data_IF_409760686024
#
_entry.id   IF_409760686024
#
_cell.length_a   1.000
_cell.length_b   1.000
_cell.length_c   1.000
_cell.angle_alpha   90.00
_cell.angle_beta   90.00
_cell.angle_gamma   90.00
#
_symmetry.space_group_name_H-M   'P 1'
#
loop_
_entity.id
_entity.type
_entity.pdbx_description
1 polymer ?
#
# COMPACT_ATOMS: atom_id res chain seq x y z
N UNK A 1 -15.16 8.85 -9.49
CA UNK A 1 -14.26 9.13 -9.16
C UNK A 1 -13.41 7.69 -8.84
N UNK A 2 -13.80 7.15 -8.64
CA UNK A 2 -12.71 5.63 -8.09
C UNK A 2 -12.08 5.36 -9.77
N UNK A 3 -12.29 5.51 -10.86
CA UNK A 3 -12.05 5.23 -12.02
C UNK A 3 -10.69 6.37 -11.99
N UNK A 4 -10.71 7.73 -11.48
CA UNK A 4 -9.86 9.13 -11.90
C UNK A 4 -8.78 8.75 -10.37
N UNK A 5 -9.32 7.85 -8.94
CA UNK A 5 -8.57 8.01 -8.49
C UNK A 5 -8.15 6.36 -7.62
N UNK A 6 -7.34 5.53 -8.58
CA UNK A 6 -7.52 3.99 -8.03
C UNK A 6 -6.85 4.03 -6.47
N UNK A 7 -7.37 3.61 -5.68
CA UNK A 7 -6.71 4.03 -4.61
C UNK A 7 -7.72 4.06 -2.98
N UNK A 8 -6.79 3.38 -1.80
CA UNK A 8 -7.54 3.68 -0.49
C UNK A 8 -7.34 5.26 -0.18
N UNK A 9 -6.81 6.19 -0.84
CA UNK A 9 -6.50 7.79 -0.71
C UNK A 9 -7.77 8.56 -0.67
N UNK A 10 -8.36 8.51 -1.84
CA UNK A 10 -9.50 9.14 -2.07
C UNK A 10 -11.22 8.65 -1.08
N UNK A 11 -10.92 7.79 -0.55
CA UNK A 11 -12.25 7.07 0.64
C UNK A 11 -11.75 8.44 1.21
N UNK A 12 -9.99 8.51 2.13
CA UNK A 12 -10.05 9.41 3.21
C UNK A 12 -10.46 10.67 2.96
N UNK A 13 -10.69 11.04 2.17
CA UNK A 13 -10.60 12.69 1.60
C UNK A 13 -12.24 12.54 1.18
N UNK A 14 -12.73 11.87 0.64
CA UNK A 14 -14.61 11.57 0.30
C UNK A 14 -15.14 11.90 1.78
N UNK A 15 -14.46 11.40 3.13
CA UNK A 15 -15.24 10.60 4.22
C UNK A 15 -16.38 11.71 4.45
N UNK A 16 -16.32 12.95 4.62
CA UNK A 16 -17.22 14.01 5.14
C UNK A 16 -18.48 14.09 3.93
N UNK A 17 -18.33 13.46 3.14
CA UNK A 17 -19.39 13.69 1.82
C UNK A 17 -20.42 12.05 2.18
N UNK A 18 -19.60 11.08 2.63
CA UNK A 18 -20.23 9.58 2.73
C UNK A 18 -21.01 9.85 4.12
N UNK A 19 -20.12 10.15 5.09
CA UNK A 19 -21.01 10.45 6.28
C UNK A 19 -22.66 10.92 6.57
N UNK A 20 -22.18 12.18 5.38
CA UNK A 20 -23.56 12.74 5.47
C UNK A 20 -24.78 12.44 4.89
N UNK A 21 -24.57 11.58 4.25
CA UNK A 21 -25.36 10.66 3.04
C UNK A 21 -26.50 10.13 4.15
N UNK A 22 -27.75 10.10 4.00
CA UNK A 22 -28.90 9.34 5.02
C UNK A 22 -28.52 7.85 4.67
N UNK A 23 -28.96 7.24 5.57
CA UNK A 23 -28.59 5.58 5.67
C UNK A 23 -29.41 4.88 4.42
N UNK A 24 -30.61 5.24 4.49
CA UNK A 24 -31.38 4.90 3.48
C UNK A 24 -30.74 4.94 1.79
N UNK A 25 -30.12 5.98 1.55
CA UNK A 25 -29.52 6.27 0.33
C UNK A 25 -27.93 5.48 -0.22
N UNK A 26 -27.42 4.83 0.66
CA UNK A 26 -26.39 4.54 1.07
C UNK A 26 -26.78 2.96 0.83
N UNK A 27 -28.15 2.62 1.58
CA UNK A 27 -28.23 1.25 1.07
C UNK A 27 -29.13 0.76 -0.43
N UNK A 28 -29.43 1.81 -1.16
CA UNK A 28 -29.41 1.91 -2.46
C UNK A 28 -28.52 1.61 -3.46
N UNK A 29 -27.18 2.10 -3.37
CA UNK A 29 -26.29 1.93 -3.93
C UNK A 29 -25.00 0.99 -3.61
N UNK A 30 -24.84 0.29 -4.59
CA UNK A 30 -23.59 -0.83 -4.36
C UNK A 30 -22.40 0.30 -3.90
N UNK A 31 -22.14 1.07 -4.85
CA UNK A 31 -21.15 2.02 -4.77
C UNK A 31 -21.25 2.32 -3.41
N UNK A 32 -22.16 3.43 -2.52
CA UNK A 32 -21.86 3.97 -1.48
C UNK A 32 -21.73 2.72 -0.53
N UNK A 33 -22.42 1.86 -0.21
CA UNK A 33 -22.15 0.45 0.17
C UNK A 33 -20.86 0.03 0.50
N UNK A 34 -19.75 0.11 -0.58
CA UNK A 34 -18.69 -0.21 -0.98
C UNK A 34 -17.67 1.34 -0.12
N UNK A 35 -17.82 2.01 -0.55
CA UNK A 35 -17.35 3.32 -0.23
C UNK A 35 -17.04 3.41 1.38
N UNK A 36 -18.14 2.48 1.90
CA UNK A 36 -19.05 2.91 3.37
C UNK A 36 -17.86 1.79 4.00
N UNK A 37 -18.16 0.98 3.54
CA UNK A 37 -17.06 -0.88 4.11
C UNK A 37 -15.96 -0.16 4.04
N UNK A 38 -14.79 0.52 3.04
CA UNK A 38 -13.70 0.62 2.95
C UNK A 38 -13.40 1.83 3.62
N UNK A 39 -14.11 3.05 4.05
CA UNK A 39 -13.93 4.07 5.07
C UNK A 39 -14.00 3.97 6.26
N UNK A 40 -14.66 2.65 7.30
CA UNK A 40 -14.57 2.12 8.74
C UNK A 40 -13.56 1.24 8.66
N UNK A 41 -13.21 0.47 7.22
CA UNK A 41 -12.07 -0.43 7.54
C UNK A 41 -10.70 0.77 7.71
N UNK A 42 -10.53 1.81 7.00
CA UNK A 42 -9.71 2.59 6.61
C UNK A 42 -9.55 3.54 8.23
N UNK A 43 -10.58 3.85 8.86
CA UNK A 43 -10.38 4.19 10.35
C UNK A 43 -10.62 3.39 11.35
N UNK A 44 -10.06 1.87 11.18
CA UNK A 44 -10.21 0.53 12.12
C UNK A 44 -11.56 0.68 12.42
N UNK A 45 -12.54 0.76 12.20
CA UNK A 45 -14.17 0.47 12.84
C UNK A 45 -14.21 -0.81 12.03
N UNK A 46 -13.65 -2.00 11.64
CA UNK A 46 -14.07 -3.22 11.28
C UNK A 46 -15.18 -4.17 11.25
N UNK A 47 -15.81 -3.63 12.60
CA UNK A 47 -17.89 -4.04 12.80
C UNK A 47 -18.23 -3.17 11.51
N UNK A 48 -18.39 -1.91 11.62
CA UNK A 48 -18.62 -1.03 11.03
C UNK A 48 -18.26 -1.68 9.20
N UNK A 49 -17.24 -1.52 8.98
CA UNK A 49 -16.88 -2.29 7.62
C UNK A 49 -17.46 -4.07 6.96
N UNK A 50 -17.47 -4.53 7.97
CA UNK A 50 -18.27 -6.13 7.83
C UNK A 50 -19.59 -5.66 7.80
N UNK A 51 -20.17 -4.94 8.73
CA UNK A 51 -21.56 -4.73 8.50
C UNK A 51 -22.10 -3.98 6.32
N UNK A 52 -21.45 -2.83 6.50
CA UNK A 52 -21.71 -2.51 4.97
C UNK A 52 -21.64 -3.41 3.93
N UNK A 53 -20.47 -4.43 3.68
CA UNK A 53 -19.86 -5.39 3.51
C UNK A 53 -21.35 -6.61 3.33
N UNK A 54 -22.03 -7.06 4.72
CA UNK A 54 -22.88 -7.62 4.64
C UNK A 54 -24.17 -6.94 4.10
N UNK A 55 -24.58 -5.80 3.96
CA UNK A 55 -25.40 -4.94 3.04
C UNK A 55 -25.60 -5.16 2.29
N UNK A 56 -24.21 -4.98 1.03
CA UNK A 56 -24.14 -4.96 -0.06
C UNK A 56 -23.99 -6.47 -0.96
N UNK A 57 -23.75 -7.45 0.38
CA UNK A 57 -23.75 -8.71 -0.18
C UNK A 57 -25.62 -9.23 -0.30
N UNK A 58 -26.44 -8.92 1.22
CA UNK A 58 -27.71 -9.01 1.30
C UNK A 58 -28.14 -8.45 0.26
N UNK A 59 -27.43 -7.25 -0.45
CA UNK A 59 -28.39 -6.46 -2.03
C UNK A 59 -27.84 -7.30 -2.81
N UNK A 60 -26.72 -7.89 -2.86
CA UNK A 60 -26.52 -8.60 -4.41
C UNK A 60 -27.65 -10.14 -4.17
N UNK A 61 -27.83 -10.74 -3.58
CA UNK A 61 -28.47 -12.08 -3.22
C UNK A 61 -29.96 -12.14 -3.37
N UNK A 62 -30.19 -10.51 -2.80
CA UNK A 62 -31.89 -10.25 -3.27
C UNK A 62 -32.50 -9.73 -4.60
N UNK A 63 -31.52 -10.32 -5.12
CA UNK A 63 -31.72 -9.87 -6.59
C UNK A 63 -31.71 -10.82 -7.62
N UNK A 64 -32.38 -11.15 -8.85
CA UNK A 64 -31.54 -12.41 -10.34
C UNK A 64 -30.09 -11.79 -10.57
N UNK A 65 -29.61 -12.57 -10.62
CA UNK A 65 -28.14 -12.79 -11.18
C UNK A 65 -27.99 -12.27 -12.49
N UNK A 66 -29.14 -12.03 -13.32
CA UNK A 66 -29.06 -11.09 -14.70
C UNK A 66 -28.97 -9.87 -14.24
N UNK A 67 -29.45 -9.44 -13.03
CA UNK A 67 -29.86 -7.59 -13.04
C UNK A 67 -28.48 -7.07 -12.83
N UNK A 68 -28.31 -5.64 -13.89
CA UNK A 68 -27.32 -5.34 -13.66
C UNK A 68 -26.97 -5.03 -12.27
N UNK A 69 -27.77 -4.28 -11.11
CA UNK A 69 -27.32 -3.88 -10.42
C UNK A 69 -26.75 -5.12 -9.21
N UNK A 70 -27.29 -6.18 -9.48
CA UNK A 70 -26.92 -7.54 -8.71
C UNK A 70 -25.31 -7.74 -9.19
N UNK A 71 -25.24 -7.60 -10.65
CA UNK A 71 -23.82 -7.81 -11.26
C UNK A 71 -23.27 -6.45 -10.71
N UNK A 72 -23.13 -5.67 -10.78
CA UNK A 72 -22.45 -4.25 -10.13
C UNK A 72 -21.88 -4.79 -8.89
N UNK A 73 -22.79 -5.12 -7.31
CA UNK A 73 -22.86 -5.36 -6.48
C UNK A 73 -21.47 -6.46 -6.04
N UNK A 74 -21.84 -7.42 -6.97
CA UNK A 74 -20.85 -8.81 -7.33
C UNK A 74 -19.82 -8.44 -7.33
N UNK A 75 -19.25 -7.26 -8.20
CA UNK A 75 -17.87 -6.87 -9.17
C UNK A 75 -17.56 -6.29 -7.75
N UNK A 76 -18.14 -4.91 -6.98
CA UNK A 76 -17.48 -4.87 -5.56
C UNK A 76 -17.32 -5.83 -4.29
N UNK A 77 -18.05 -6.48 -3.97
CA UNK A 77 -18.03 -7.28 -3.35
C UNK A 77 -16.29 -8.21 -3.53
N UNK A 78 -16.55 -8.53 -4.46
CA UNK A 78 -15.13 -8.72 -5.44
C UNK A 78 -14.05 -7.97 -4.79
N UNK A 79 -14.05 -6.99 -5.09
CA UNK A 79 -13.17 -5.87 -5.19
C UNK A 79 -12.96 -5.80 -3.49
N UNK A 80 -13.90 -6.00 -2.77
CA UNK A 80 -13.86 -5.95 -1.06
C UNK A 80 -12.77 -6.79 -0.79
N UNK A 81 -13.29 -8.24 -1.16
CA UNK A 81 -12.54 -9.43 -0.99
C UNK A 81 -11.22 -9.47 -0.98
N UNK A 82 -10.47 -8.72 -1.96
CA UNK A 82 -9.10 -8.45 -2.46
C UNK A 82 -8.92 -7.21 -1.31
N UNK A 83 -9.22 -5.85 -1.48
CA UNK A 83 -8.80 -4.96 -1.00
C UNK A 83 -9.01 -4.78 0.68
N UNK A 84 -9.92 -4.82 1.55
CA UNK A 84 -9.86 -4.73 2.50
C UNK A 84 -9.04 -4.97 3.44
N UNK A 85 -8.55 -4.39 4.36
CA UNK A 85 -7.19 -4.26 5.03
C UNK A 85 -7.22 -5.16 5.70
N UNK A 86 -8.06 -5.78 7.27
CA UNK A 86 -8.35 -6.38 8.20
C UNK A 86 -8.44 -7.75 7.46
N UNK A 87 -8.97 -8.11 6.19
CA UNK A 87 -9.17 -9.63 5.93
C UNK A 87 -7.75 -10.49 5.43
N UNK A 88 -6.48 -9.70 5.33
CA UNK A 88 -5.00 -9.67 5.17
C UNK A 88 -4.82 -10.54 3.92
N UNK A 89 -4.03 -11.62 3.37
CA UNK A 89 -3.52 -12.26 2.49
C UNK A 89 -3.60 -14.07 3.00
N UNK A 90 -4.17 -14.30 3.43
CA UNK A 90 -3.85 -15.80 3.63
C UNK A 90 -5.55 -16.15 2.93
N UNK A 91 -6.64 -15.23 2.77
CA UNK A 91 -7.71 -15.88 1.79
C UNK A 91 -7.91 -15.89 0.37
N UNK A 92 -6.41 -14.62 0.23
CA UNK A 92 -6.28 -14.16 -1.05
C UNK A 92 -5.99 -15.38 -2.49
N UNK A 93 -5.39 -16.44 -1.94
CA UNK A 93 -4.99 -17.90 -2.57
C UNK A 93 -6.31 -18.16 -2.91
N UNK A 94 -7.28 -18.44 -2.45
CA UNK A 94 -8.50 -18.60 -2.91
C UNK A 94 -9.36 -17.87 -3.15
N UNK A 95 -9.25 -16.49 -2.73
CA UNK A 95 -10.18 -15.71 -3.22
C UNK A 95 -9.76 -14.96 -5.11
N UNK A 96 -8.06 -15.21 -5.20
CA UNK A 96 -7.96 -15.02 -6.75
C UNK A 96 -8.13 -15.51 -7.76
N UNK A 97 -8.47 -16.92 -7.67
CA UNK A 97 -9.01 -17.94 -8.63
C UNK A 97 -10.71 -18.09 -8.58
N UNK A 98 -10.91 -17.84 -7.56
CA UNK A 98 -12.83 -17.69 -7.67
C UNK A 98 -13.38 -16.01 -8.63
N UNK A 99 -12.50 -15.00 -8.26
CA UNK A 99 -12.64 -13.87 -8.46
C UNK A 99 -12.10 -14.24 -10.29
N UNK A 100 -10.79 -14.44 -10.64
CA UNK A 100 -10.25 -14.63 -12.27
C UNK A 100 -11.91 -15.67 -12.56
N UNK A 101 -12.78 -16.54 -12.27
CA UNK A 101 -13.45 -17.48 -13.10
C UNK A 101 -14.62 -16.50 -13.13
N UNK A 102 -14.96 -16.14 -11.95
CA UNK A 102 -16.50 -14.67 -12.29
C UNK A 102 -15.83 -13.68 -13.56
N UNK A 103 -14.65 -13.39 -13.91
CA UNK A 103 -13.95 -12.22 -14.73
C UNK A 103 -14.20 -12.97 -15.99
N UNK A 104 -13.44 -14.09 -16.31
CA UNK A 104 -13.67 -14.97 -17.31
C UNK A 104 -15.43 -15.20 -18.04
N UNK A 105 -16.04 -15.82 -17.13
CA UNK A 105 -17.80 -16.04 -17.54
C UNK A 105 -18.00 -14.70 -17.36
N UNK A 106 -17.66 -13.14 -17.24
CA UNK A 106 -18.09 -11.99 -17.08
C UNK A 106 -19.30 -11.67 -16.89
N UNK A 107 -18.84 -12.57 -15.47
CA UNK A 107 -20.28 -12.06 -14.36
C UNK A 107 -20.12 -10.69 -13.69
N UNK A 108 -18.71 -10.34 -13.55
CA UNK A 108 -18.11 -9.26 -12.66
C UNK A 108 -17.65 -8.44 -13.92
N UNK A 109 -16.64 -7.26 -12.89
CA UNK A 109 -16.07 -6.27 -13.89
C UNK A 109 -15.29 -5.82 -12.41
N UNK A 110 -13.74 -5.72 -12.66
CA UNK A 110 -13.05 -5.66 -11.18
C UNK A 110 -12.73 -3.67 -11.67
N UNK A 111 -13.26 -2.90 -10.54
CA UNK A 111 -12.39 -1.57 -11.29
C UNK A 111 -10.91 -1.77 -10.67
N UNK A 112 -10.32 -0.50 -11.53
CA UNK A 112 -8.73 0.03 -11.00
C UNK A 112 -8.51 -0.14 -9.96
N UNK A 113 -7.64 -0.52 -8.87
CA UNK A 113 -7.06 -0.26 -7.34
C UNK A 113 -5.56 -0.26 -7.80
N UNK A 114 -5.11 -0.02 -6.56
CA UNK A 114 -3.81 0.44 -6.33
C UNK A 114 -3.28 -0.77 -5.83
N UNK A 115 -2.51 -0.93 -5.84
CA UNK A 115 -1.76 -2.67 -5.29
C UNK A 115 -0.67 -2.23 -4.11
N UNK A 116 -0.05 -1.28 -4.05
CA UNK A 116 1.03 -0.20 -3.52
C UNK A 116 0.67 0.69 -2.58
N UNK A 117 -0.88 0.98 -2.71
CA UNK A 117 -1.55 2.57 -2.08
C UNK A 117 -0.43 3.49 -2.00
N UNK A 118 0.02 3.88 -2.92
CA UNK A 118 1.42 4.90 -3.00
C UNK A 118 2.79 4.61 -2.50
N UNK A 119 2.98 3.38 -1.78
CA UNK A 119 4.35 2.80 -1.42
C UNK A 119 5.06 2.19 -2.27
N UNK A 120 6.73 2.38 -1.83
CA UNK A 120 7.83 2.04 -2.65
C UNK A 120 7.66 0.42 -2.23
N UNK A 121 6.66 0.05 -2.58
CA UNK A 121 6.31 -1.74 -2.10
C UNK A 121 5.69 -2.59 -2.53
N UNK A 122 6.03 -3.82 -3.35
CA UNK A 122 4.51 -4.95 -2.98
C UNK A 122 4.62 -5.57 -2.45
N UNK A 123 5.77 -5.83 -1.67
CA UNK A 123 5.26 -7.21 -0.70
C UNK A 123 5.10 -6.07 0.31
N UNK A 124 5.00 -4.60 0.84
CA UNK A 124 4.09 -3.98 1.60
C UNK A 124 3.78 -3.16 1.56
N UNK A 125 2.91 -3.27 0.88
CA UNK A 125 1.74 -2.44 -0.47
C UNK A 125 0.15 -2.24 0.38
N UNK A 126 -0.57 -2.35 -0.51
CA UNK A 126 -2.12 -2.20 0.04
C UNK A 126 -1.96 -3.37 1.03
N UNK A 127 -1.23 -4.46 0.95
CA UNK A 127 -1.65 -5.49 2.20
C UNK A 127 -0.32 -5.59 2.28
N UNK A 128 -0.28 -6.87 3.32
CA UNK A 128 1.15 -7.06 3.74
C UNK A 128 1.12 -8.81 3.49
N UNK A 129 2.45 -9.13 2.37
CA UNK A 129 2.55 -10.06 1.91
C UNK A 129 3.35 -10.92 2.14
N UNK A 130 4.24 -10.46 3.11
CA UNK A 130 5.13 -11.20 3.76
C UNK A 130 5.06 -12.66 4.39
N UNK A 131 3.82 -13.22 4.64
CA UNK A 131 3.27 -14.69 4.49
C UNK A 131 3.88 -16.05 3.36
N UNK A 132 3.39 -14.67 2.34
CA UNK A 132 3.61 -15.48 0.69
C UNK A 132 5.10 -15.63 0.60
N UNK A 133 6.17 -14.97 1.16
CA UNK A 133 7.84 -15.23 0.70
C UNK A 133 8.20 -16.32 1.19
N UNK A 134 7.64 -17.38 1.78
CA UNK A 134 8.26 -18.19 2.22
C UNK A 134 7.70 -19.16 1.22
N UNK A 135 6.74 -18.78 0.09
CA UNK A 135 6.28 -19.80 -1.32
C UNK A 135 6.73 -18.57 -2.53
N UNK A 136 7.39 -17.80 -2.69
CA UNK A 136 7.51 -17.12 -3.64
C UNK A 136 7.87 -17.41 -4.65
N UNK A 137 8.97 -18.44 -4.98
CA UNK A 137 9.20 -18.71 -5.85
C UNK A 137 8.00 -19.71 -6.59
N UNK A 138 7.31 -20.41 -5.81
CA UNK A 138 6.17 -21.06 -6.63
C UNK A 138 5.21 -20.50 -7.11
N UNK A 139 4.92 -19.19 -5.90
CA UNK A 139 3.97 -18.31 -6.25
C UNK A 139 3.81 -17.68 -7.31
N UNK A 140 4.98 -17.21 -7.78
CA UNK A 140 5.67 -16.34 -9.07
C UNK A 140 5.48 -17.30 -9.91
N UNK A 141 5.88 -18.74 -10.05
CA UNK A 141 5.20 -19.67 -11.23
C UNK A 141 3.98 -19.72 -11.86
N UNK A 142 2.59 -20.17 -10.46
CA UNK A 142 1.85 -19.97 -10.85
C UNK A 142 0.47 -19.13 -10.78
N UNK A 143 1.20 -18.10 -10.12
CA UNK A 143 0.51 -16.68 -9.87
C UNK A 143 0.35 -15.53 -11.32
N UNK A 144 1.44 -15.53 -11.61
CA UNK A 144 2.29 -14.70 -12.85
C UNK A 144 1.43 -14.40 -14.15
N UNK A 145 1.27 -15.79 -14.67
CA UNK A 145 0.30 -15.45 -15.62
C UNK A 145 -1.26 -15.23 -15.57
N UNK A 146 -1.78 -15.73 -14.41
CA UNK A 146 -3.07 -15.26 -14.44
C UNK A 146 -3.20 -14.39 -13.71
N UNK A 147 -2.10 -13.36 -13.01
CA UNK A 147 -2.10 -11.86 -12.36
C UNK A 147 -1.95 -10.85 -13.66
N UNK A 148 -1.63 -11.34 -14.69
CA UNK A 148 -1.15 -10.24 -15.55
C UNK A 148 -2.09 -10.32 -16.16
N UNK A 149 -2.59 -11.52 -16.83
CA UNK A 149 -4.18 -11.58 -17.26
C UNK A 149 -5.18 -10.85 -17.19
N UNK A 150 -5.03 -11.13 -15.86
CA UNK A 150 -6.52 -10.41 -14.77
C UNK A 150 -6.25 -8.66 -14.94
N UNK A 151 -5.04 -8.69 -14.27
CA UNK A 151 -4.72 -7.49 -14.25
C UNK A 151 -4.34 -6.49 -14.99
N UNK A 152 -3.98 -6.81 -16.40
CA UNK A 152 -3.51 -6.56 -17.60
C UNK A 152 -2.36 -5.10 -17.37
N UNK A 153 -2.87 -3.93 -17.59
CA UNK A 153 -1.70 -2.65 -17.78
C UNK A 153 -1.47 -3.09 -15.53
N UNK A 154 -2.51 -3.18 -15.04
CA UNK A 154 -2.06 -3.13 -13.45
C UNK A 154 -1.27 -4.30 -12.65
N UNK A 155 -1.29 -5.17 -13.81
CA UNK A 155 -0.25 -6.97 -13.70
C UNK A 155 1.32 -6.61 -14.49
N UNK A 156 1.66 -5.34 -15.03
CA UNK A 156 2.88 -5.72 -16.08
C UNK A 156 3.87 -5.17 -14.96
N UNK A 157 4.81 -6.27 -14.70
CA UNK A 157 5.84 -5.85 -13.62
C UNK A 157 5.52 -6.44 -12.61
N UNK A 158 4.30 -6.70 -11.96
CA UNK A 158 3.98 -7.29 -10.29
C UNK A 158 4.59 -8.17 -9.93
N UNK A 159 4.41 -9.57 -10.62
CA UNK A 159 5.12 -10.30 -10.25
C UNK A 159 6.63 -10.68 -10.05
N UNK A 160 6.88 -10.17 -10.59
CA UNK A 160 8.52 -9.95 -11.29
C UNK A 160 9.24 -8.96 -10.03
N UNK A 161 8.79 -7.73 -9.49
CA UNK A 161 8.77 -6.66 -8.56
C UNK A 161 8.60 -7.90 -7.37
N UNK A 162 7.73 -8.08 -7.24
CA UNK A 162 7.13 -9.16 -5.72
C UNK A 162 8.36 -9.83 -5.39
N UNK A 163 8.45 -10.38 -6.30
CA UNK A 163 9.69 -11.97 -6.20
C UNK A 163 10.78 -11.03 -5.85
N UNK A 164 11.42 -10.23 -6.68
CA UNK A 164 12.67 -9.59 -6.50
C UNK A 164 12.57 -8.68 -4.87
N UNK A 165 11.99 -8.17 -4.38
CA UNK A 165 11.30 -7.67 -2.69
C UNK A 165 11.26 -8.53 -2.17
N UNK A 166 10.70 -9.85 -2.42
CA UNK A 166 10.68 -10.67 -1.06
C UNK A 166 12.17 -11.52 -1.10
N UNK A 167 13.09 -11.40 -1.89
CA UNK A 167 14.23 -11.90 -1.83
C UNK A 167 15.38 -11.10 -1.34
N UNK A 168 14.97 -9.71 -1.86
CA UNK A 168 15.63 -8.82 -0.90
C UNK A 168 15.59 -8.73 0.11
N UNK A 169 14.27 -8.90 1.21
CA UNK A 169 14.15 -8.48 1.94
C UNK A 169 14.62 -9.93 3.30
N UNK A 170 14.60 -10.88 2.00
CA UNK A 170 15.48 -12.22 2.88
C UNK A 170 16.79 -12.43 3.02
N UNK A 171 17.09 -11.02 2.49
CA UNK A 171 19.19 -10.38 1.87
C UNK A 171 19.64 -11.36 1.14
N UNK A 172 18.88 -12.13 0.41
CA UNK A 172 18.98 -13.38 -1.21
C UNK A 172 19.82 -11.92 -2.27
N UNK A 173 20.81 -12.27 -2.52
CA UNK A 173 21.68 -12.11 -4.00
C UNK A 173 20.42 -11.63 -4.98
N UNK A 174 19.77 -10.48 -5.28
CA UNK A 174 19.00 -10.28 -6.43
C UNK A 174 19.40 -9.63 -7.59
N UNK A 175 20.94 -9.59 -7.77
CA UNK A 175 21.33 -8.62 -9.07
C UNK A 175 20.88 -9.47 -10.43
N UNK A 176 20.62 -11.05 -10.29
CA UNK A 176 19.94 -11.45 -11.72
C UNK A 176 18.60 -10.93 -11.57
N UNK A 177 17.87 -11.10 -10.46
CA UNK A 177 16.43 -10.81 -10.94
C UNK A 177 16.19 -9.00 -11.10
N UNK A 178 17.39 -8.21 -10.30
CA UNK A 178 17.64 -6.87 -10.83
C UNK A 178 17.69 -6.45 -11.87
N UNK A 179 18.98 -7.12 -13.17
CA UNK A 179 19.00 -7.20 -14.33
C UNK A 179 18.05 -7.60 -15.16
N UNK A 180 17.36 -8.46 -15.05
CA UNK A 180 16.04 -8.69 -15.71
C UNK A 180 14.71 -7.58 -15.84
N UNK A 181 14.91 -7.06 -14.22
CA UNK A 181 13.63 -5.98 -14.13
C UNK A 181 14.27 -4.73 -14.83
N UNK A 182 14.99 -4.24 -14.78
CA UNK A 182 16.04 -2.37 -15.39
C UNK A 182 15.37 -2.42 -16.60
N UNK A 183 15.31 -3.52 -17.74
CA UNK A 183 14.67 -3.40 -19.17
C UNK A 183 13.41 -3.13 -18.97
N UNK A 184 12.95 -4.02 -17.93
CA UNK A 184 11.30 -3.92 -18.09
C UNK A 184 10.77 -2.84 -17.37
N UNK A 185 11.36 -1.64 -16.77
CA UNK A 185 11.30 -0.29 -16.36
C UNK A 185 10.55 0.22 -17.43
N UNK A 186 11.27 0.21 -18.66
CA UNK A 186 10.37 0.94 -20.06
C UNK A 186 8.96 0.42 -20.35
N UNK A 187 8.55 -0.49 -20.69
CA UNK A 187 7.93 -1.59 -20.51
C UNK A 187 6.64 -0.91 -19.55
N UNK A 188 6.98 -0.89 -17.95
CA UNK A 188 6.16 -0.55 -16.66
C UNK A 188 5.45 0.60 -17.11
N UNK A 189 6.66 1.42 -17.69
CA UNK A 189 6.89 3.15 -17.86
C UNK A 189 5.23 3.23 -18.91
N UNK A 190 5.36 2.58 -19.80
CA UNK A 190 4.68 2.57 -20.98
C UNK A 190 2.98 1.89 -21.10
N UNK A 191 3.13 0.63 -20.42
CA UNK A 191 2.03 -0.19 -20.41
C UNK A 191 1.70 0.01 -19.04
N UNK A 192 2.64 0.09 -17.67
CA UNK A 192 2.05 -0.55 -17.02
C UNK A 192 1.26 0.93 -15.66
N UNK A 193 1.40 0.48 -14.84
CA UNK A 193 0.63 1.64 -13.72
C UNK A 193 2.00 2.56 -12.81
N UNK A 194 1.60 3.44 -12.43
CA UNK A 194 2.26 4.16 -11.71
C UNK A 194 2.81 3.51 -10.34
N UNK A 195 2.01 3.03 -10.13
CA UNK A 195 2.06 2.44 -8.71
C UNK A 195 3.07 1.15 -8.78
N UNK A 196 3.12 0.31 -9.90
CA UNK A 196 4.23 -0.40 -9.95
C UNK A 196 5.51 0.20 -10.55
N UNK A 197 5.46 0.98 -11.05
CA UNK A 197 6.73 2.09 -11.89
C UNK A 197 7.56 2.49 -9.91
N UNK A 198 6.92 3.33 -9.20
CA UNK A 198 7.43 3.68 -8.23
C UNK A 198 7.81 2.34 -7.26
N UNK A 199 7.16 1.43 -6.94
CA UNK A 199 7.56 -0.01 -6.32
C UNK A 199 8.69 -0.57 -7.11
N UNK A 200 9.03 -0.60 -8.34
CA UNK A 200 10.40 -1.29 -8.66
C UNK A 200 11.63 -0.26 -8.69
N UNK A 201 11.13 1.05 -9.23
CA UNK A 201 12.37 2.37 -8.41
C UNK A 201 12.71 2.32 -7.01
N UNK A 202 11.52 1.83 -6.28
CA UNK A 202 12.19 1.99 -4.88
C UNK A 202 12.64 1.08 -4.51
N UNK A 203 12.52 -0.20 -4.87
CA UNK A 203 13.27 -1.36 -5.15
C UNK A 203 14.73 -1.48 -5.75
N UNK A 204 14.70 -0.58 -7.29
CA UNK A 204 16.40 -0.30 -7.47
C UNK A 204 16.97 0.61 -6.39
N UNK A 205 16.34 1.71 -5.85
CA UNK A 205 16.92 2.64 -5.04
C UNK A 205 17.59 1.90 -3.76
N UNK A 206 16.71 1.26 -3.03
CA UNK A 206 17.30 0.34 -1.63
C UNK A 206 18.59 -0.63 -2.20
N UNK A 207 18.42 -1.29 -3.47
CA UNK A 207 19.38 -1.98 -4.16
C UNK A 207 20.80 -1.07 -4.09
N UNK A 208 20.40 -0.07 -4.60
CA UNK A 208 21.66 0.96 -4.88
C UNK A 208 22.36 1.33 -3.33
N UNK A 209 21.30 1.91 -2.78
CA UNK A 209 22.03 1.98 -1.13
C UNK A 209 22.73 0.88 -0.59
N UNK A 210 22.01 -0.15 -0.44
CA UNK A 210 22.78 -1.49 -0.01
C UNK A 210 23.74 -1.85 -0.61
N UNK A 211 24.46 -1.10 -1.74
CA UNK A 211 25.90 -1.45 -2.46
C UNK A 211 26.71 -0.64 -2.23
N UNK A 212 26.25 0.47 -1.56
CA UNK A 212 26.35 1.81 -0.65
C UNK A 212 27.00 3.10 -1.92
N UNK A 213 25.47 2.54 -3.15
CA UNK A 213 25.74 4.03 -3.95
C UNK A 213 24.74 4.54 -4.03
N UNK A 214 24.82 5.96 -2.71
CA UNK A 214 23.75 6.55 -2.56
C UNK A 214 23.51 7.81 -3.17
N UNK A 215 24.10 8.30 -3.98
CA UNK A 215 24.14 9.13 -4.68
C UNK A 215 23.06 8.66 -6.46
N UNK A 216 23.39 7.60 -6.52
CA UNK A 216 22.16 6.95 -7.79
C UNK A 216 20.84 6.64 -6.91
N UNK A 217 21.21 6.01 -5.77
CA UNK A 217 19.82 5.87 -5.06
C UNK A 217 18.92 6.95 -4.81
N UNK A 218 19.57 8.21 -4.65
CA UNK A 218 18.92 9.23 -4.59
C UNK A 218 18.89 9.74 -6.30
N UNK A 219 19.17 9.85 -7.31
CA UNK A 219 19.06 10.02 -8.56
C UNK A 219 17.80 9.76 -8.47
N UNK A 220 18.00 8.13 -8.33
CA UNK A 220 16.57 7.30 -9.06
C UNK A 220 15.24 7.82 -8.24
N UNK A 221 14.74 7.99 -7.15
CA UNK A 221 13.70 8.83 -6.68
C UNK A 221 13.85 9.91 -7.20
N UNK A 222 14.44 10.69 -7.14
CA UNK A 222 14.64 12.29 -7.72
C UNK A 222 14.20 12.56 -9.23
N UNK A 223 14.48 11.79 -9.87
CA UNK A 223 13.89 11.42 -11.68
C UNK A 223 13.15 11.52 -11.31
N UNK A 224 12.41 10.19 -10.81
CA UNK A 224 10.91 9.52 -10.98
C UNK A 224 9.97 10.57 -10.40
N UNK A 225 10.61 11.69 -8.93
CA UNK A 225 9.45 12.36 -8.59
C UNK A 225 9.56 13.27 -9.40
N UNK A 226 10.33 13.74 -9.71
CA UNK A 226 10.42 15.25 -11.02
C UNK A 226 9.33 15.02 -12.05
N UNK A 227 9.27 13.53 -12.27
CA UNK A 227 8.17 13.25 -13.66
C UNK A 227 7.18 13.18 -13.60
N UNK A 228 6.93 12.52 -11.92
CA UNK A 228 5.27 12.40 -11.52
C UNK A 228 4.89 13.83 -11.06
N UNK A 229 5.66 14.41 -10.37
CA UNK A 229 4.89 15.69 -10.45
C UNK A 229 4.49 16.88 -11.68
N UNK A 230 5.20 16.25 -12.90
CA UNK A 230 5.01 16.90 -13.95
C UNK A 230 3.85 16.15 -14.94
N UNK A 231 3.81 14.58 -13.94
CA UNK A 231 2.55 14.03 -14.83
C UNK A 231 1.54 14.08 -13.73
N UNK A 232 1.42 15.17 -12.82
CA UNK A 232 0.24 15.40 -11.56
C UNK A 232 -0.64 14.24 -10.65
N UNK A 233 0.75 13.60 -10.88
CA UNK A 233 1.05 12.36 -9.94
C UNK A 233 1.27 12.18 -8.59
N UNK A 234 0.54 13.43 -8.29
CA UNK A 234 0.90 14.29 -6.50
C UNK A 234 0.70 13.14 -5.64
N UNK A 235 -0.05 12.72 -5.55
CA UNK A 235 -0.59 11.21 -4.70
C UNK A 235 0.55 10.53 -3.86
N UNK A 236 1.28 10.40 -4.90
CA UNK A 236 2.87 9.45 -4.88
C UNK A 236 4.15 10.64 -3.84
N UNK A 237 3.90 11.99 -3.76
CA UNK A 237 5.13 12.92 -3.86
C UNK A 237 5.67 12.36 -2.43
N UNK A 238 4.61 12.33 -1.57
CA UNK A 238 4.55 12.14 -0.02
C UNK A 238 5.49 11.29 0.67
N UNK A 239 5.27 9.81 -0.20
CA UNK A 239 6.01 9.11 0.25
C UNK A 239 7.36 8.97 -0.72
N UNK A 240 7.09 9.70 -1.91
CA UNK A 240 8.75 9.48 -1.92
C UNK A 240 9.60 11.00 -1.41
N UNK A 241 9.21 11.71 -1.15
CA UNK A 241 9.62 12.78 -0.35
C UNK A 241 10.27 11.85 0.99
N UNK A 242 9.01 10.68 1.35
CA UNK A 242 9.73 10.07 2.85
C UNK A 242 10.58 9.18 2.54
N UNK A 243 11.14 8.65 1.18
CA UNK A 243 12.15 7.81 1.30
C UNK A 243 13.32 8.45 0.70
N UNK A 244 12.99 10.07 -0.01
CA UNK A 244 14.33 10.56 -0.05
C UNK A 244 14.79 10.52 1.57
N UNK A 245 14.00 11.15 2.53
CA UNK A 245 14.56 11.26 4.30
C UNK A 245 14.96 10.77 4.87
N UNK A 246 14.81 9.28 4.06
CA UNK A 246 15.29 7.63 4.85
C UNK A 246 16.51 7.72 4.20
N UNK A 247 16.58 7.87 2.69
CA UNK A 247 18.16 7.85 2.81
C UNK A 247 19.22 8.98 2.97
N UNK A 248 18.78 9.84 3.21
CA UNK A 248 18.93 10.99 4.31
C UNK A 248 19.68 10.79 5.55
N UNK A 249 18.59 9.98 6.11
CA UNK A 249 19.86 9.64 7.59
C UNK A 249 20.09 8.55 7.35
N UNK A 250 20.10 7.72 6.46
CA UNK A 250 21.25 6.40 5.89
C UNK A 250 22.85 7.19 5.45
N UNK A 251 22.71 8.36 5.19
CA UNK A 251 23.91 9.13 4.93
C UNK A 251 24.63 9.75 5.51
N UNK A 252 23.97 10.08 6.97
CA UNK A 252 24.17 10.96 7.93
C UNK A 252 24.05 12.20 7.79
N UNK A 253 22.93 12.72 6.82
CA UNK A 253 22.82 13.95 6.20
C UNK A 253 21.47 14.58 6.89
N UNK A 254 21.63 14.56 7.95
CA UNK A 254 20.83 15.58 9.22
C UNK A 254 20.51 16.45 8.77
N UNK A 255 20.80 17.52 7.99
CA UNK A 255 19.83 18.47 7.42
C UNK A 255 18.93 18.40 6.60
N UNK A 256 19.03 17.66 5.75
CA UNK A 256 17.73 17.48 4.32
C UNK A 256 16.62 16.34 5.69
N UNK A 257 16.87 15.71 6.41
CA UNK A 257 15.98 15.20 7.31
C UNK A 257 15.43 16.07 7.93
N UNK A 258 15.71 16.95 8.66
CA UNK A 258 15.49 17.75 9.59
C UNK A 258 14.37 19.06 8.67
N UNK A 259 15.21 19.11 7.29
CA UNK A 259 14.35 19.74 6.73
C UNK A 259 12.65 19.49 6.13
N UNK A 260 12.72 18.00 5.70
CA UNK A 260 11.78 17.15 5.55
C UNK A 260 10.39 16.86 6.67
N UNK A 261 11.36 16.92 7.93
CA UNK A 261 10.32 16.72 8.94
C UNK A 261 9.00 17.81 9.54
N UNK A 262 10.51 19.12 9.26
CA UNK A 262 9.52 20.77 9.25
C UNK A 262 8.76 20.86 8.89
N UNK A 263 8.85 20.04 7.21
CA UNK A 263 7.49 20.67 6.14
C UNK A 263 6.75 19.96 5.56
N UNK A 264 6.85 18.47 5.76
CA UNK A 264 6.60 17.20 5.52
C UNK A 264 5.92 16.49 5.73
N UNK A 265 6.46 16.34 7.48
CA UNK A 265 5.93 15.56 8.09
C UNK A 265 4.64 15.64 8.94
N UNK A 266 3.98 14.63 8.67
CA UNK A 266 2.53 14.09 8.97
C UNK A 266 2.55 15.00 10.53
N UNK A 267 1.63 16.13 10.53
CA UNK A 267 1.72 16.67 11.73
C UNK A 267 0.58 16.43 12.94
N UNK A 268 -0.15 15.58 12.56
CA UNK A 268 -1.55 14.81 13.93
C UNK A 268 -1.66 13.73 13.79
N UNK A 269 -0.63 13.02 15.24
CA UNK A 269 -0.54 11.81 15.51
C UNK A 269 -1.85 11.53 15.99
N UNK A 270 -2.38 12.63 17.02
CA UNK A 270 -4.28 11.81 16.97
C UNK A 270 -4.75 11.20 15.90
N UNK A 271 -5.20 11.70 14.89
CA UNK A 271 -5.71 10.96 13.83
C UNK A 271 -5.03 10.16 13.12
N UNK A 272 -5.10 8.91 13.31
CA UNK A 272 -3.88 8.00 12.70
C UNK A 272 -4.78 7.84 11.07
N UNK A 273 -4.22 8.22 10.22
CA UNK A 273 -4.19 8.35 8.50
C UNK A 273 -3.97 7.06 8.62
N UNK A 274 -4.08 5.81 7.71
CA UNK A 274 -3.14 4.64 7.60
C UNK A 274 -2.59 4.77 6.21
N UNK A 275 -3.05 5.90 5.16
CA UNK A 275 -2.41 5.33 3.85
C UNK A 275 -0.51 6.35 4.34
N UNK A 276 -0.95 7.15 5.56
CA UNK A 276 0.38 7.82 5.95
C UNK A 276 1.29 7.04 6.58
N UNK A 277 1.30 5.49 6.65
CA UNK A 277 2.12 4.94 8.10
C UNK A 277 3.26 4.87 7.53
N UNK A 278 3.63 4.96 6.37
CA UNK A 278 5.08 4.90 5.62
C UNK A 278 5.69 6.56 6.13
N UNK A 279 4.94 7.22 6.04
CA UNK A 279 5.04 8.54 6.24
C UNK A 279 5.69 8.80 8.27
N UNK A 280 4.85 8.34 8.83
CA UNK A 280 5.26 8.22 10.58
C UNK A 280 5.94 7.42 10.83
N UNK A 281 6.16 5.87 10.36
CA UNK A 281 7.69 5.10 10.14
C UNK A 281 8.59 6.08 10.30
N UNK A 282 8.88 7.06 9.43
CA UNK A 282 9.89 7.70 8.54
C UNK A 282 9.69 9.08 9.93
N UNK A 283 8.90 9.71 10.10
CA UNK A 283 9.16 10.70 11.14
C UNK A 283 9.57 10.42 12.36
N UNK A 284 9.39 9.04 13.16
CA UNK A 284 9.69 8.20 14.31
C UNK A 284 11.36 8.00 13.59
N UNK A 285 11.55 7.68 12.77
CA UNK A 285 13.64 7.32 12.78
C UNK A 285 13.80 8.81 12.63
N UNK A 286 13.09 10.10 12.37
CA UNK A 286 13.53 11.75 12.12
C UNK A 286 13.75 11.75 13.96
N UNK A 287 12.88 11.69 14.41
CA UNK A 287 12.48 11.65 16.12
C UNK A 287 13.69 11.16 16.46
N UNK A 288 13.66 9.96 16.75
CA UNK A 288 14.82 9.05 17.28
C UNK A 288 16.76 9.74 17.11
N UNK A 289 16.75 9.79 15.78
CA UNK A 289 18.10 10.97 15.31
C UNK A 289 18.46 12.08 15.98
N UNK A 290 16.92 12.84 16.11
CA UNK A 290 17.12 14.26 16.40
C UNK A 290 17.17 13.89 18.48
N UNK A 291 17.50 12.88 18.81
CA UNK A 291 17.25 12.31 20.35
C UNK A 291 16.00 12.72 21.03
N UNK A 292 14.85 12.86 20.16
CA UNK A 292 13.13 13.25 20.86
C UNK A 292 12.71 11.62 20.99
N UNK A 293 13.31 10.49 21.82
CA UNK A 293 12.84 9.53 22.39
C UNK A 293 10.70 9.46 22.50
N UNK A 294 10.19 10.49 23.38
CA UNK A 294 8.99 10.40 23.56
C UNK A 294 8.50 10.83 22.39
N UNK A 295 8.57 11.64 21.41
CA UNK A 295 7.95 12.21 20.36
C UNK A 295 7.57 10.84 19.58
N UNK A 296 8.89 10.23 19.33
CA UNK A 296 8.90 8.64 18.72
C UNK A 296 7.82 8.11 18.76
N UNK A 297 7.73 7.61 20.63
CA UNK A 297 7.00 6.71 20.79
C UNK A 297 5.40 7.15 20.77
N UNK A 298 5.16 8.22 20.80
CA UNK A 298 4.36 9.02 20.16
C UNK A 298 3.77 9.32 18.85
N UNK A 299 4.15 8.73 17.98
CA UNK A 299 4.15 8.81 16.79
C UNK A 299 3.93 7.25 16.44
N UNK A 300 4.50 6.23 16.97
CA UNK A 300 4.53 4.71 16.59
C UNK A 300 2.70 4.25 17.49
N UNK A 301 3.02 4.80 18.30
CA UNK A 301 1.81 4.42 19.11
C UNK A 301 0.48 4.04 18.57
N UNK A 302 0.10 5.30 17.45
CA UNK A 302 -1.67 4.67 16.86
C UNK A 302 -1.04 3.89 15.93
N UNK A 303 -0.09 3.73 15.55
CA UNK A 303 0.27 2.39 14.05
C UNK A 303 0.06 1.11 14.64
N UNK A 304 0.23 0.84 16.25
CA UNK A 304 0.47 -0.84 16.58
C UNK A 304 -1.09 -1.29 16.36
N UNK A 305 -1.74 -1.03 17.30
CA UNK A 305 -3.73 -1.45 16.74
C UNK A 305 -3.38 -1.52 15.25
N UNK A 306 -3.72 -0.41 14.34
CA UNK A 306 -3.70 -0.87 13.02
C UNK A 306 -3.04 -2.02 12.33
N UNK A 307 -1.33 -2.07 12.97
CA UNK A 307 0.09 -3.40 12.59
C UNK A 307 -0.85 -4.12 12.63
N UNK A 308 -1.56 -4.78 13.60
CA UNK A 308 -2.21 -6.04 14.73
C UNK A 308 -3.20 -5.93 14.08
N UNK A 309 -4.53 -5.49 13.53
CA UNK A 309 -5.60 -5.22 13.48
C UNK A 309 -5.96 -6.12 11.82
N UNK A 310 -4.65 -5.57 11.14
CA UNK A 310 -4.66 -5.87 9.97
C UNK A 310 -3.50 -7.00 9.31
N UNK A 311 -2.51 -7.72 10.55
CA UNK A 311 -1.72 -8.67 10.07
C UNK A 311 -0.51 -7.99 9.30
N UNK A 312 -0.09 -7.12 9.52
CA UNK A 312 1.27 -6.42 9.01
C UNK A 312 2.64 -6.49 9.53
N UNK A 313 3.02 -7.76 9.03
CA UNK A 313 4.54 -8.41 9.92
C UNK A 313 5.23 -7.17 9.47
N UNK A 314 5.23 -6.73 8.37
CA UNK A 314 6.51 -6.16 8.40
C UNK A 314 6.94 -5.07 9.04
N UNK A 315 5.48 -4.08 9.01
CA UNK A 315 5.60 -2.47 9.52
C UNK A 315 5.60 -3.02 11.03
N UNK A 316 5.04 -4.43 11.38
CA UNK A 316 5.38 -4.75 12.93
C UNK A 316 6.73 -4.70 13.33
N UNK A 317 7.35 -5.21 12.12
CA UNK A 317 8.93 -5.36 12.46
C UNK A 317 9.62 -4.35 12.45
N UNK A 318 9.34 -3.25 11.73
CA UNK A 318 9.75 -2.37 11.72
C UNK A 318 9.65 -1.09 13.06
N UNK A 319 7.82 -1.29 13.38
CA UNK A 319 7.80 -0.71 14.74
C UNK A 319 8.27 -1.17 15.91
N UNK A 320 8.71 -2.48 15.72
CA UNK A 320 9.22 -2.92 17.51
C UNK A 320 10.73 -2.25 17.17
N UNK A 321 11.41 -1.99 15.76
CA UNK A 321 12.59 -2.14 15.70
C UNK A 321 12.73 -0.24 16.89
N UNK A 322 12.14 0.31 15.89
CA UNK A 322 11.63 1.72 16.20
C UNK A 322 11.45 2.17 17.70
N UNK A 323 10.77 1.59 18.03
CA UNK A 323 10.03 1.47 19.55
C UNK A 323 11.54 1.08 20.38
N UNK A 324 12.15 0.07 20.43
CA UNK A 324 13.53 -0.48 20.95
C UNK A 324 14.42 0.32 21.26
N UNK A 325 14.60 0.77 19.51
CA UNK A 325 15.98 2.05 19.68
C UNK A 325 15.28 3.69 20.42
N UNK A 326 13.86 3.96 20.26
CA UNK A 326 13.57 4.88 21.27
C UNK A 326 13.62 4.60 22.67
N UNK A 327 13.53 3.74 23.32
CA UNK A 327 13.79 3.01 24.56
C UNK A 327 14.63 2.90 25.15
N UNK A 328 15.90 2.68 23.89
CA UNK A 328 17.20 2.80 24.31
C UNK A 328 17.48 4.32 24.70
N UNK A 329 17.10 4.97 23.63
CA UNK A 329 17.79 5.99 23.58
C UNK A 329 17.19 7.49 25.15
N UNK A 330 15.69 6.70 25.55
CA UNK A 330 15.20 7.28 26.37
C UNK A 330 15.89 7.07 27.75
N UNK A 331 16.45 5.80 28.25
CA UNK A 331 17.52 5.37 28.87
C UNK A 331 18.74 6.10 29.10
N UNK A 332 19.19 6.49 28.00
CA UNK A 332 20.70 6.88 27.94
C UNK A 332 20.30 8.35 27.97
N UNK A 333 18.94 9.01 28.26
CA UNK A 333 19.32 10.62 28.64
C UNK A 333 18.74 10.82 29.99
N UNK A 334 18.50 9.46 30.78
CA UNK A 334 18.08 9.18 32.22
C UNK A 334 19.16 9.26 32.94
#
# INVERSE_FOLDING_TARGET
NSELHPGMGHYSEMEKYYRALPESEILASPSLMQGMSMLCALAMDYEGSERWYGALKNFADCRKKQDPAARQARSRLAWLDISLPQRGVEGLIKTIPAVFRLLTDKEITLPSFSVTSTLPSIMNGGKDFSEWSKKDDLLYRTLRTPVEAVLKKDGVGLADCAVAESKFEKGENITERMLALIPQVSEIQQKGTPDIEFAVNGLLARCQLSKGQAADARRTIETLRARFEAQGLTRFLPNMDAMLCRMALHCDDQDSADEWYRTKAPRDPMHLNVMKRYQYLTQAMVEIAQNRPDAALLTLSPLERYIQGCGRHIDGIHLNILCALALYRKKDNA
#
